data_IF_409662883857
#
_entry.id   IF_409662883857
#
_cell.length_a   1.000
_cell.length_b   1.000
_cell.length_c   1.000
_cell.angle_alpha   90.00
_cell.angle_beta   90.00
_cell.angle_gamma   90.00
#
_symmetry.space_group_name_H-M   'P 1'
#
loop_
_entity.id
_entity.type
_entity.pdbx_description
1 polymer ?
#
# COMPACT_ATOMS: atom_id res chain seq x y z
N UNK A 1 4.86 -19.97 -26.83
CA UNK A 1 4.97 -21.33 -26.98
C UNK A 1 6.40 -21.75 -26.13
N UNK A 2 6.89 -22.86 -25.99
CA UNK A 2 7.90 -23.10 -24.58
C UNK A 2 9.54 -22.98 -25.81
N UNK A 3 9.12 -23.31 -26.87
CA UNK A 3 10.56 -23.17 -27.85
C UNK A 3 10.36 -21.60 -28.44
N UNK A 4 9.66 -20.76 -28.01
CA UNK A 4 9.67 -19.35 -28.52
C UNK A 4 10.51 -18.43 -27.64
N UNK A 5 12.39 -18.75 -28.43
CA UNK A 5 13.27 -17.94 -27.21
C UNK A 5 13.82 -16.58 -28.01
N UNK A 6 12.85 -15.77 -28.98
CA UNK A 6 13.12 -14.86 -29.71
C UNK A 6 13.10 -13.60 -28.68
N UNK A 7 11.87 -13.60 -27.78
CA UNK A 7 12.35 -12.60 -26.42
C UNK A 7 13.29 -12.52 -25.58
N UNK A 8 13.93 -13.68 -25.43
CA UNK A 8 15.29 -13.98 -24.56
C UNK A 8 16.91 -13.26 -25.26
N UNK A 9 16.54 -12.81 -26.84
CA UNK A 9 17.62 -12.14 -27.27
C UNK A 9 18.21 -10.88 -26.51
N UNK A 10 19.76 -10.80 -26.68
CA UNK A 10 20.18 -9.76 -26.22
C UNK A 10 19.89 -8.40 -27.52
N UNK A 11 19.01 -7.62 -26.68
CA UNK A 11 18.96 -6.02 -27.10
C UNK A 11 20.15 -5.37 -27.10
N UNK A 12 20.58 -4.80 -28.16
CA UNK A 12 21.72 -4.02 -28.41
C UNK A 12 21.94 -2.83 -27.71
N UNK A 13 22.62 -2.66 -26.79
CA UNK A 13 22.80 -1.31 -25.90
C UNK A 13 22.14 -1.27 -24.46
N UNK A 14 21.13 -2.67 -24.34
CA UNK A 14 20.21 -2.68 -23.04
C UNK A 14 21.10 -3.52 -22.14
N UNK A 15 20.96 -3.23 -21.05
CA UNK A 15 21.62 -4.24 -19.95
C UNK A 15 20.35 -4.61 -19.30
N UNK A 16 19.61 -5.44 -19.82
CA UNK A 16 18.65 -6.57 -19.06
C UNK A 16 18.96 -7.89 -18.60
N UNK A 17 17.39 -8.33 -17.49
CA UNK A 17 17.87 -9.80 -17.22
C UNK A 17 16.40 -10.07 -17.27
N UNK A 18 16.18 -11.08 -17.12
CA UNK A 18 14.84 -12.04 -17.25
C UNK A 18 14.75 -12.72 -17.03
N UNK A 19 13.64 -12.95 -15.82
CA UNK A 19 13.29 -14.30 -15.23
C UNK A 19 12.42 -15.10 -15.82
N UNK A 20 12.91 -16.18 -15.70
CA UNK A 20 12.16 -17.40 -16.80
C UNK A 20 11.07 -17.86 -15.82
N UNK A 21 9.83 -18.29 -15.85
CA UNK A 21 9.47 -19.58 -15.23
C UNK A 21 7.85 -19.92 -16.19
N UNK A 22 7.53 -21.51 -15.37
CA UNK A 22 6.05 -21.88 -16.59
C UNK A 22 4.96 -21.25 -15.89
N UNK A 23 4.27 -21.12 -17.23
CA UNK A 23 2.73 -20.75 -16.56
C UNK A 23 2.13 -21.37 -17.43
N UNK A 24 0.39 -21.51 -17.53
CA UNK A 24 -0.11 -21.17 -16.00
C UNK A 24 0.09 -22.14 -14.65
N UNK A 25 0.19 -21.72 -13.56
CA UNK A 25 0.48 -22.68 -12.90
C UNK A 25 -0.04 -24.69 -12.18
N UNK A 26 0.55 -24.64 -12.18
CA UNK A 26 0.17 -26.27 -12.40
C UNK A 26 -0.12 -26.83 -14.07
N UNK A 27 0.14 -26.50 -14.58
CA UNK A 27 -0.33 -26.48 -16.01
C UNK A 27 0.49 -26.65 -16.57
N UNK A 28 2.19 -25.64 -16.52
CA UNK A 28 3.11 -25.17 -17.42
C UNK A 28 3.57 -25.46 -18.81
N UNK A 29 2.64 -24.76 -19.49
CA UNK A 29 2.46 -24.90 -21.00
C UNK A 29 2.74 -24.24 -21.42
N UNK A 30 2.95 -22.72 -21.15
CA UNK A 30 3.99 -21.29 -21.64
C UNK A 30 4.84 -21.08 -20.31
N UNK A 31 5.48 -20.33 -20.90
CA UNK A 31 6.57 -19.41 -20.45
C UNK A 31 6.31 -17.98 -20.01
N UNK A 32 6.19 -17.58 -18.56
CA UNK A 32 6.40 -16.24 -18.05
C UNK A 32 7.59 -15.43 -18.17
N UNK A 33 7.63 -14.45 -18.76
CA UNK A 33 9.09 -13.65 -18.92
C UNK A 33 9.05 -12.49 -18.11
N UNK A 34 9.71 -12.53 -17.15
CA UNK A 34 9.53 -11.00 -16.68
C UNK A 34 10.84 -10.11 -16.38
N UNK A 35 10.82 -9.32 -17.27
CA UNK A 35 12.15 -8.79 -17.41
C UNK A 35 12.47 -6.84 -16.94
N UNK A 36 13.35 -7.03 -16.40
CA UNK A 36 13.99 -6.02 -15.44
C UNK A 36 15.20 -5.10 -16.03
N UNK A 37 15.39 -3.93 -15.75
CA UNK A 37 16.15 -3.47 -16.99
C UNK A 37 16.99 -2.96 -15.27
N UNK A 38 18.78 -2.77 -16.03
CA UNK A 38 19.68 -2.40 -15.11
C UNK A 38 18.89 -0.89 -14.42
N UNK A 39 19.41 -0.77 -12.97
CA UNK A 39 19.61 0.33 -12.37
C UNK A 39 20.27 0.78 -11.48
N UNK A 40 20.53 1.79 -10.53
CA UNK A 40 21.99 1.90 -9.73
C UNK A 40 21.59 1.33 -9.08
N UNK A 41 22.32 0.53 -8.34
CA UNK A 41 22.53 0.20 -6.51
C UNK A 41 22.12 0.83 -5.56
N UNK A 42 21.07 1.02 -4.72
CA UNK A 42 21.08 1.59 -3.57
C UNK A 42 21.31 0.69 -2.60
N UNK A 43 22.33 1.65 -2.09
CA UNK A 43 22.58 0.78 -0.48
C UNK A 43 20.91 0.54 0.65
N UNK A 44 21.23 -0.57 1.78
CA UNK A 44 19.62 -0.63 2.36
C UNK A 44 19.40 0.33 2.96
N UNK A 45 20.29 1.22 3.48
CA UNK A 45 19.52 2.59 3.72
C UNK A 45 18.78 3.45 3.31
N UNK A 46 19.01 3.77 2.21
CA UNK A 46 18.43 4.11 0.70
C UNK A 46 17.35 3.64 0.81
N UNK A 47 17.30 2.39 0.64
CA UNK A 47 15.81 1.80 0.15
C UNK A 47 15.09 1.89 1.20
N UNK A 48 14.95 2.13 2.75
CA UNK A 48 14.19 2.12 3.34
C UNK A 48 13.46 3.53 3.51
N UNK A 49 14.64 4.25 2.96
CA UNK A 49 14.03 6.17 2.96
C UNK A 49 12.91 6.34 1.65
N UNK A 50 13.47 5.20 0.91
CA UNK A 50 12.41 5.20 -0.63
C UNK A 50 11.43 4.62 -0.28
N UNK A 51 10.82 3.18 0.70
CA UNK A 51 10.12 2.64 0.68
C UNK A 51 9.16 3.57 2.00
N UNK A 52 9.54 4.50 2.83
CA UNK A 52 9.11 5.37 3.69
C UNK A 52 8.23 6.35 3.46
N UNK A 53 8.82 6.76 2.01
CA UNK A 53 7.96 7.94 1.39
C UNK A 53 7.41 7.68 0.00
N UNK A 54 7.36 6.27 -0.14
CA UNK A 54 6.11 5.50 -1.26
C UNK A 54 5.26 4.66 -1.09
N UNK A 55 5.77 4.09 0.06
CA UNK A 55 4.56 3.39 0.79
C UNK A 55 3.56 4.13 2.09
N UNK A 56 3.25 5.45 1.57
CA UNK A 56 2.57 5.55 2.83
C UNK A 56 0.97 6.50 2.16
N UNK A 57 0.92 6.24 0.64
CA UNK A 57 -0.35 6.85 0.16
C UNK A 57 -1.51 5.65 0.49
N UNK A 58 -1.76 4.83 1.72
CA UNK A 58 -2.94 3.63 1.62
C UNK A 58 -3.70 3.66 2.96
N UNK A 59 -2.96 4.13 3.40
CA UNK A 59 -3.82 3.62 4.71
C UNK A 59 -3.39 4.92 6.44
N UNK A 60 -4.16 5.52 6.02
CA UNK A 60 -4.31 6.45 6.98
C UNK A 60 -5.33 6.21 8.11
N UNK A 61 -4.57 6.19 9.50
CA UNK A 61 -5.45 6.02 10.46
C UNK A 61 -7.08 6.50 10.48
N UNK A 62 -7.98 5.73 9.67
CA UNK A 62 -9.48 7.30 9.49
C UNK A 62 -10.09 6.45 10.66
N UNK A 63 -10.12 5.64 11.65
CA UNK A 63 -10.76 5.39 12.23
C UNK A 63 -10.26 6.09 13.70
N UNK A 64 -9.66 6.75 13.62
CA UNK A 64 -9.09 7.89 14.78
C UNK A 64 -10.59 8.89 15.16
N UNK A 65 -11.34 9.50 14.15
CA UNK A 65 -12.17 10.15 14.55
C UNK A 65 -13.52 9.81 15.65
N UNK A 66 -13.86 8.96 15.15
CA UNK A 66 -14.67 7.84 15.97
C UNK A 66 -14.75 7.73 17.44
N UNK A 67 -13.10 7.52 18.09
CA UNK A 67 -13.20 7.98 19.44
C UNK A 67 -13.75 8.92 20.16
N UNK A 68 -13.50 10.22 19.34
CA UNK A 68 -13.97 11.49 20.08
C UNK A 68 -15.57 11.73 20.65
N UNK A 69 -16.34 11.18 19.42
CA UNK A 69 -17.64 11.44 19.48
C UNK A 69 -18.09 11.24 20.57
N UNK A 70 -18.05 9.98 21.39
CA UNK A 70 -18.46 9.65 22.69
C UNK A 70 -18.16 10.17 23.76
N UNK A 71 -17.31 10.91 24.13
CA UNK A 71 -16.95 11.90 24.64
C UNK A 71 -17.68 13.57 25.28
N UNK A 72 -17.80 13.59 23.60
CA UNK A 72 -18.60 14.88 23.25
C UNK A 72 -20.51 14.88 23.25
N UNK A 73 -20.68 13.85 22.92
CA UNK A 73 -21.64 13.91 23.51
C UNK A 73 -22.44 13.60 24.50
N UNK A 74 -21.39 13.19 25.33
CA UNK A 74 -21.87 12.57 26.82
C UNK A 74 -22.06 13.97 27.47
N UNK A 75 -20.86 15.07 26.85
CA UNK A 75 -20.75 16.50 27.51
C UNK A 75 -22.20 17.22 27.90
N UNK A 76 -22.25 16.81 26.17
CA UNK A 76 -23.58 17.98 25.69
C UNK A 76 -24.75 17.37 26.20
N UNK A 77 -25.11 16.32 26.51
CA UNK A 77 -26.30 15.35 27.09
C UNK A 77 -26.03 15.98 29.18
N UNK A 78 -24.96 15.92 29.45
CA UNK A 78 -24.49 16.42 30.93
C UNK A 78 -25.18 17.68 30.96
N UNK A 79 -24.78 19.08 29.88
CA UNK A 79 -24.72 20.18 29.94
C UNK A 79 -26.02 20.54 29.64
N UNK A 80 -26.86 20.10 28.68
CA UNK A 80 -28.50 20.03 28.63
C UNK A 80 -29.37 19.66 29.89
N UNK A 81 -28.52 18.54 30.67
CA UNK A 81 -29.47 17.89 31.98
C UNK A 81 -29.72 19.00 33.17
N UNK A 82 -27.96 19.30 32.95
CA UNK A 82 -27.73 20.39 34.23
C UNK A 82 -28.23 22.25 33.76
N UNK A 83 -28.69 22.33 32.49
CA UNK A 83 -29.20 23.86 32.39
C UNK A 83 -30.70 23.60 32.66
N UNK A 84 -31.74 22.01 32.30
CA UNK A 84 -32.79 22.17 32.15
C UNK A 84 -33.26 22.10 33.66
N UNK A 85 -32.29 21.21 34.88
CA UNK A 85 -32.22 21.36 36.21
C UNK A 85 -32.66 22.87 36.62
N UNK A 86 -31.62 23.40 36.04
CA UNK A 86 -31.32 25.26 36.53
C UNK A 86 -32.40 25.79 36.15
N UNK A 87 -33.42 25.45 35.11
CA UNK A 87 -34.53 26.20 34.72
C UNK A 87 -35.46 25.71 35.53
N UNK A 88 -35.74 24.43 35.67
CA UNK A 88 -37.19 24.05 36.43
C UNK A 88 -37.14 24.32 38.16
N UNK A 89 -35.68 24.94 38.08
CA UNK A 89 -35.84 24.99 39.91
C UNK A 89 -35.98 27.11 39.95
N UNK A 90 -35.65 27.43 38.80
CA UNK A 90 -36.09 28.81 39.02
C UNK A 90 -37.64 29.12 38.31
#
# INVERSE_FOLDING_TARGET
>A
LPEEAGDLEAVRGEDYCTLVTCTPYGINTHRLLVRGSRTEYLPEEATEAIEKETGKTGQGHAWQPFLWIIPVLAAILIGVAVCRRKNRRR
#
